data_IF_416608163623
#
_entry.id   IF_416608163623
#
_cell.length_a   1.000
_cell.length_b   1.000
_cell.length_c   1.000
_cell.angle_alpha   90.00
_cell.angle_beta   90.00
_cell.angle_gamma   90.00
#
_symmetry.space_group_name_H-M   'P 1'
#
loop_
_entity.id
_entity.type
_entity.pdbx_description
1 polymer ?
#
# COMPACT_ATOMS: atom_id res chain seq x y z
N UNK A 1 57.06 86.64 -6.47
CA UNK A 1 56.33 86.76 -7.53
C UNK A 1 54.88 86.28 -7.74
N UNK A 2 54.34 87.56 -7.07
CA UNK A 2 53.10 87.85 -8.06
C UNK A 2 52.30 86.84 -8.68
N UNK A 3 50.92 86.83 -8.42
CA UNK A 3 49.52 87.93 -8.82
C UNK A 3 48.92 87.10 -8.41
N UNK A 4 47.77 88.07 -7.56
CA UNK A 4 46.71 88.31 -7.65
C UNK A 4 45.25 87.64 -8.66
N UNK A 5 44.39 87.94 -7.76
CA UNK A 5 42.97 88.42 -7.49
C UNK A 5 42.29 87.66 -8.72
N UNK A 6 41.09 87.43 -8.15
CA UNK A 6 39.53 87.46 -8.30
C UNK A 6 38.79 86.75 -7.69
N UNK A 7 37.81 87.28 -6.40
CA UNK A 7 36.53 87.17 -6.29
C UNK A 7 35.46 87.59 -7.66
N UNK A 8 33.95 87.24 -7.59
CA UNK A 8 33.21 86.18 -6.66
C UNK A 8 32.16 85.95 -7.46
N UNK A 9 31.67 84.82 -7.13
CA UNK A 9 30.09 84.88 -7.36
C UNK A 9 29.43 84.56 -6.27
N UNK A 10 28.25 84.74 -5.73
CA UNK A 10 27.30 84.56 -4.64
C UNK A 10 26.24 83.26 -5.79
N UNK A 11 26.36 82.44 -5.46
CA UNK A 11 25.65 81.43 -5.93
C UNK A 11 24.90 80.97 -4.57
N UNK A 12 23.33 81.27 -4.96
CA UNK A 12 22.34 80.98 -3.60
C UNK A 12 22.32 79.45 -4.21
N UNK A 13 22.81 78.69 -2.83
CA UNK A 13 22.43 77.51 -2.33
C UNK A 13 21.13 77.53 -1.76
N UNK A 14 20.14 77.16 -2.78
CA UNK A 14 19.00 76.78 -2.17
C UNK A 14 18.64 75.22 -1.74
N UNK A 15 18.99 75.75 0.16
CA UNK A 15 19.08 74.61 0.89
C UNK A 15 17.75 73.51 0.86
N UNK A 16 17.83 72.85 0.35
CA UNK A 16 16.48 71.78 0.37
C UNK A 16 16.98 71.02 1.82
N UNK A 17 16.07 71.68 2.80
CA UNK A 17 15.60 71.35 3.78
C UNK A 17 14.82 70.16 3.94
N UNK A 18 15.76 68.95 3.41
CA UNK A 18 15.09 67.62 3.93
C UNK A 18 14.70 67.62 5.39
N UNK A 19 12.97 68.02 5.07
CA UNK A 19 12.38 67.90 6.37
C UNK A 19 12.45 66.44 7.01
N UNK A 20 12.93 66.08 7.89
CA UNK A 20 12.82 64.90 9.01
C UNK A 20 11.54 64.88 9.55
N UNK A 21 10.37 64.19 8.86
CA UNK A 21 9.54 63.75 9.37
C UNK A 21 9.63 62.72 10.13
N UNK A 22 9.45 62.86 11.41
CA UNK A 22 9.52 61.90 12.50
C UNK A 22 8.25 61.24 12.70
N UNK A 23 8.27 59.65 12.65
CA UNK A 23 7.01 58.70 12.70
C UNK A 23 6.47 59.35 13.65
N UNK A 24 4.94 59.26 13.13
CA UNK A 24 3.61 59.48 14.47
C UNK A 24 3.19 57.99 15.01
N UNK A 25 2.68 58.55 16.27
CA UNK A 25 2.74 56.98 17.47
C UNK A 25 1.31 56.64 16.78
N UNK A 26 0.33 57.25 15.85
CA UNK A 26 -0.36 56.31 14.92
C UNK A 26 0.04 55.78 13.76
N UNK A 27 0.65 56.12 13.49
CA UNK A 27 1.54 55.66 11.62
C UNK A 27 2.48 53.96 12.71
N UNK A 28 3.14 53.98 13.67
CA UNK A 28 3.79 53.08 13.91
C UNK A 28 2.70 51.97 14.63
N UNK A 29 1.51 52.18 15.64
CA UNK A 29 0.64 51.62 15.91
C UNK A 29 -0.46 51.34 14.67
N UNK A 30 -0.26 51.38 13.61
CA UNK A 30 -0.86 50.90 12.28
C UNK A 30 -0.43 50.23 11.59
N UNK A 31 1.25 50.37 11.44
CA UNK A 31 2.19 49.53 11.10
C UNK A 31 2.47 48.22 11.91
N UNK A 32 2.42 48.26 13.27
CA UNK A 32 1.98 47.02 14.08
C UNK A 32 1.10 46.25 13.87
N UNK A 33 -0.29 47.03 13.81
CA UNK A 33 -1.19 46.10 13.84
C UNK A 33 -1.22 45.46 12.35
N UNK A 34 -1.07 46.00 11.53
CA UNK A 34 -0.69 44.89 10.16
C UNK A 34 0.16 44.25 10.12
N UNK A 35 1.70 44.24 10.43
CA UNK A 35 2.41 43.01 10.66
C UNK A 35 1.50 42.10 12.11
N UNK A 36 0.88 42.30 12.85
CA UNK A 36 0.77 41.39 13.52
C UNK A 36 -0.24 40.75 12.70
N UNK A 37 -1.18 40.99 12.30
CA UNK A 37 -2.33 40.28 11.07
C UNK A 37 -1.57 39.10 9.97
N UNK A 38 -0.89 40.08 9.67
CA UNK A 38 0.23 39.31 8.47
C UNK A 38 1.36 38.22 8.97
N UNK A 39 1.67 38.75 9.57
CA UNK A 39 2.02 37.41 10.62
C UNK A 39 1.25 36.20 11.33
N UNK A 40 0.03 36.17 11.51
CA UNK A 40 -1.05 35.18 11.73
C UNK A 40 -1.56 35.19 10.52
N UNK A 41 -1.83 35.48 9.69
CA UNK A 41 -2.14 35.15 8.39
C UNK A 41 -0.98 33.96 7.92
N UNK A 42 0.38 34.28 7.84
CA UNK A 42 1.53 33.65 7.15
C UNK A 42 1.69 32.34 8.13
N UNK A 43 1.10 32.47 9.84
CA UNK A 43 1.24 31.42 10.27
C UNK A 43 0.44 30.41 10.64
N UNK A 44 -0.95 30.78 10.58
CA UNK A 44 -2.11 29.74 9.95
C UNK A 44 -1.83 29.21 8.97
N UNK A 45 -1.42 29.73 7.82
CA UNK A 45 -1.33 29.14 6.00
C UNK A 45 -0.35 27.96 6.75
N UNK A 46 1.00 28.77 7.09
CA UNK A 46 2.11 27.08 7.01
C UNK A 46 1.37 26.45 7.81
N UNK A 47 1.02 26.54 9.14
CA UNK A 47 0.68 25.50 10.28
C UNK A 47 -0.51 24.75 9.61
N UNK A 48 -1.48 25.13 8.23
CA UNK A 48 -2.29 24.19 7.58
C UNK A 48 -1.41 23.35 6.77
N UNK A 49 -0.72 23.98 6.01
CA UNK A 49 0.01 23.42 5.20
C UNK A 49 1.15 22.54 5.08
N UNK A 50 1.01 22.43 6.79
CA UNK A 50 2.29 21.63 7.15
C UNK A 50 1.49 20.29 7.67
N UNK A 51 0.75 20.81 8.19
CA UNK A 51 -0.26 19.65 8.99
C UNK A 51 -0.91 18.66 7.38
N UNK A 52 -1.67 19.66 6.41
CA UNK A 52 -1.85 18.92 4.98
C UNK A 52 -0.71 17.58 4.48
N UNK A 53 0.34 18.17 4.68
CA UNK A 53 2.18 17.28 4.46
C UNK A 53 2.31 16.60 5.15
N UNK A 54 2.27 16.46 6.47
CA UNK A 54 2.41 15.43 7.37
C UNK A 54 1.35 14.35 7.61
N UNK A 55 -0.49 14.42 7.31
CA UNK A 55 -1.10 13.66 6.74
C UNK A 55 -1.32 13.07 5.18
N UNK A 56 -0.44 13.63 3.88
CA UNK A 56 -0.17 13.30 2.57
C UNK A 56 0.90 12.52 3.20
N UNK A 57 2.25 12.39 3.69
CA UNK A 57 2.75 11.51 3.69
C UNK A 57 2.37 10.62 4.55
N UNK A 58 2.09 10.49 5.74
CA UNK A 58 1.76 9.00 6.21
C UNK A 58 0.38 8.00 5.44
N UNK A 59 -0.78 8.78 4.96
CA UNK A 59 -1.09 8.13 3.87
C UNK A 59 -0.34 7.64 2.79
N UNK A 60 0.34 7.86 2.14
CA UNK A 60 1.56 7.54 1.48
C UNK A 60 2.50 6.15 2.50
N UNK A 61 3.03 6.53 3.18
CA UNK A 61 3.21 5.46 3.63
C UNK A 61 2.57 4.05 3.68
N UNK A 62 1.41 4.14 4.21
CA UNK A 62 0.16 3.46 4.72
C UNK A 62 -0.16 2.34 2.90
N UNK A 63 -0.09 3.08 2.25
CA UNK A 63 -0.58 2.58 0.92
C UNK A 63 0.34 1.85 0.26
N UNK A 64 1.62 2.89 1.00
CA UNK A 64 3.00 1.53 0.54
C UNK A 64 3.62 0.37 0.89
N UNK A 65 2.85 0.29 2.16
CA UNK A 65 2.51 -1.01 2.58
C UNK A 65 1.89 -2.20 2.63
N UNK A 66 0.75 -1.52 2.01
CA UNK A 66 -0.43 -2.04 1.38
C UNK A 66 0.07 -2.72 -0.08
N UNK A 67 0.49 -1.52 -0.90
CA UNK A 67 0.91 -2.01 -1.98
C UNK A 67 1.80 -2.89 -2.25
N UNK A 68 2.33 -3.29 -0.87
CA UNK A 68 3.54 -4.25 -1.27
C UNK A 68 3.35 -5.46 -1.11
N UNK A 69 2.51 -5.33 0.07
CA UNK A 69 2.09 -6.67 -0.02
C UNK A 69 1.35 -7.26 -0.96
N UNK A 70 -0.15 -6.67 -1.43
CA UNK A 70 -0.48 -7.11 -2.82
C UNK A 70 0.28 -7.14 -4.14
N UNK A 71 1.36 -6.61 -3.93
CA UNK A 71 2.09 -6.42 -5.46
C UNK A 71 2.91 -8.39 -4.82
N UNK A 72 3.48 -8.50 -3.56
CA UNK A 72 3.86 -9.73 -3.42
C UNK A 72 3.06 -11.04 -3.68
N UNK A 73 1.57 -10.57 -2.89
CA UNK A 73 0.69 -11.36 -3.13
C UNK A 73 0.19 -11.89 -4.65
N UNK A 74 0.15 -10.95 -5.82
CA UNK A 74 -0.04 -11.12 -7.11
C UNK A 74 0.60 -11.82 -7.78
N UNK A 75 2.64 -11.34 -7.56
CA UNK A 75 3.25 -12.22 -7.92
C UNK A 75 3.48 -13.20 -7.62
N UNK A 76 2.86 -13.95 -6.84
CA UNK A 76 2.70 -15.42 -6.14
C UNK A 76 1.86 -16.05 -6.36
N UNK A 77 0.60 -15.75 -6.89
CA UNK A 77 -0.66 -15.57 -7.36
C UNK A 77 -0.14 -16.02 -9.04
N UNK A 78 0.75 -15.78 -9.73
CA UNK A 78 1.09 -15.55 -10.70
C UNK A 78 1.88 -16.85 -11.38
N UNK A 79 2.79 -16.75 -10.58
CA UNK A 79 3.61 -17.70 -10.10
C UNK A 79 3.36 -19.02 -9.97
N UNK A 80 1.38 -19.49 -9.37
CA UNK A 80 1.17 -20.86 -9.18
C UNK A 80 1.32 -21.29 -10.66
N UNK A 81 1.22 -23.24 -9.80
CA UNK A 81 1.90 -23.87 -10.18
C UNK A 81 1.23 -25.66 -10.22
N UNK A 82 0.87 -26.13 -11.75
CA UNK A 82 -0.28 -27.09 -11.42
C UNK A 82 0.49 -27.72 -12.77
N UNK A 83 0.95 -28.82 -11.85
CA UNK A 83 1.22 -30.47 -13.21
C UNK A 83 0.90 -30.13 -14.24
N UNK A 84 1.40 -30.38 -15.46
CA UNK A 84 0.88 -30.80 -16.88
C UNK A 84 0.06 -32.18 -17.08
N UNK A 85 -1.06 -32.44 -17.60
CA UNK A 85 -1.21 -33.62 -18.05
C UNK A 85 -1.54 -34.34 -17.24
N UNK A 86 -1.73 -34.38 -15.41
CA UNK A 86 -1.80 -35.43 -14.41
C UNK A 86 -3.23 -34.96 -13.86
N UNK A 87 -4.11 -35.33 -14.68
CA UNK A 87 -5.51 -35.56 -14.07
C UNK A 87 -5.75 -34.62 -12.75
N UNK A 88 -6.62 -34.96 -11.55
CA UNK A 88 -6.92 -33.91 -10.62
C UNK A 88 -6.08 -34.44 -9.67
N UNK A 89 -5.34 -32.81 -9.11
CA UNK A 89 -4.18 -33.82 -8.04
C UNK A 89 -4.25 -32.54 -6.80
N UNK A 90 -5.13 -32.91 -5.88
CA UNK A 90 -5.56 -32.12 -4.65
C UNK A 90 -4.00 -31.96 -4.03
N UNK A 91 -3.12 -32.42 -3.74
CA UNK A 91 -1.70 -31.89 -3.66
C UNK A 91 -1.37 -30.03 -4.09
N UNK A 92 -1.96 -29.99 -5.49
CA UNK A 92 -1.65 -28.76 -6.08
C UNK A 92 -2.71 -27.61 -6.61
N UNK A 93 -3.89 -28.30 -5.72
CA UNK A 93 -5.38 -27.65 -6.36
C UNK A 93 -4.95 -26.29 -5.37
N UNK A 94 -6.00 -25.21 -5.12
CA UNK A 94 -6.44 -23.81 -4.57
C UNK A 94 -7.24 -24.07 -3.64
N UNK A 95 -6.44 -23.88 -1.98
CA UNK A 95 -7.93 -24.07 -1.03
C UNK A 95 -8.36 -22.67 -0.65
N UNK A 96 -9.38 -22.13 -0.23
CA UNK A 96 -9.49 -20.68 -0.01
C UNK A 96 -10.74 -21.42 1.62
N UNK A 97 -9.95 -20.68 2.33
CA UNK A 97 -11.41 -20.22 3.69
C UNK A 97 -11.97 -18.97 4.16
N UNK A 98 -13.30 -18.79 3.26
CA UNK A 98 -14.03 -17.84 3.43
C UNK A 98 -14.12 -17.53 5.13
N UNK A 99 -13.70 -16.79 6.08
CA UNK A 99 -13.96 -15.90 6.98
C UNK A 99 -14.57 -14.43 7.22
N UNK A 100 -15.29 -14.31 6.22
CA UNK A 100 -15.88 -13.30 6.54
C UNK A 100 -15.91 -11.68 4.91
N UNK A 101 -16.72 -11.15 4.90
CA UNK A 101 -16.64 -10.08 3.86
C UNK A 101 -16.43 -8.34 4.81
N UNK A 102 -15.84 -7.37 3.25
CA UNK A 102 -15.42 -5.94 3.86
C UNK A 102 -14.04 -6.03 4.79
N UNK A 103 -14.35 -5.09 5.47
CA UNK A 103 -13.33 -4.20 6.13
C UNK A 103 -12.68 -5.19 7.44
N UNK A 104 -13.55 -6.54 7.62
CA UNK A 104 -13.36 -7.21 8.86
C UNK A 104 -12.88 -8.64 8.16
N UNK A 105 -13.03 -8.73 6.80
CA UNK A 105 -12.82 -10.13 6.37
C UNK A 105 -11.39 -10.84 6.29
N UNK A 106 -11.27 -12.08 7.12
CA UNK A 106 -9.83 -12.66 7.45
C UNK A 106 -9.85 -13.81 6.56
N UNK A 107 -10.16 -13.79 5.20
CA UNK A 107 -9.63 -14.87 4.53
C UNK A 107 -8.37 -15.34 4.64
N UNK A 108 -8.44 -17.05 4.13
CA UNK A 108 -7.23 -17.79 4.01
C UNK A 108 -6.98 -18.54 2.51
N UNK A 109 -5.78 -18.05 1.73
CA UNK A 109 -6.02 -18.78 0.77
C UNK A 109 -4.66 -19.34 0.80
N UNK A 110 -4.50 -20.76 -0.29
CA UNK A 110 -3.45 -21.78 0.10
C UNK A 110 -3.11 -22.35 -1.53
N UNK A 111 -2.24 -22.03 -2.05
CA UNK A 111 -1.68 -22.59 -3.61
C UNK A 111 -0.47 -22.81 -3.74
N UNK A 112 -0.27 -23.81 -4.34
CA UNK A 112 1.33 -24.03 -4.94
C UNK A 112 2.12 -23.46 -6.10
N UNK A 113 3.41 -22.76 -5.63
CA UNK A 113 4.13 -21.78 -6.76
C UNK A 113 5.03 -22.25 -6.68
N UNK A 114 5.90 -21.51 -7.75
CA UNK A 114 7.52 -21.61 -7.59
C UNK A 114 7.80 -19.98 -7.55
N UNK A 115 9.32 -19.89 -7.44
CA UNK A 115 10.10 -18.74 -6.99
C UNK A 115 10.06 -18.15 -5.66
N UNK A 116 10.49 -16.81 -5.10
CA UNK A 116 10.57 -16.78 -3.92
C UNK A 116 9.72 -15.67 -3.27
N UNK A 117 8.67 -15.07 -4.76
CA UNK A 117 7.79 -13.72 -4.01
C UNK A 117 6.73 -14.35 -2.80
N UNK A 118 6.87 -13.77 -1.78
CA UNK A 118 6.45 -14.06 -1.12
C UNK A 118 7.11 -14.42 0.26
N UNK A 119 7.88 -15.60 -0.10
CA UNK A 119 8.35 -16.57 1.00
C UNK A 119 10.02 -16.00 1.02
N UNK A 120 10.59 -15.23 0.20
CA UNK A 120 11.97 -14.94 -0.16
C UNK A 120 12.83 -15.81 -0.88
N UNK A 121 14.33 -14.58 -1.53
CA UNK A 121 15.08 -15.87 -2.56
C UNK A 121 15.71 -16.97 -1.53
N UNK A 122 16.02 -16.57 -0.57
CA UNK A 122 16.84 -17.26 0.09
C UNK A 122 16.31 -18.78 0.88
N UNK A 123 15.06 -18.86 0.70
CA UNK A 123 14.39 -20.14 0.58
C UNK A 123 15.14 -21.68 -0.12
N UNK A 124 15.63 -22.23 0.34
CA UNK A 124 16.09 -23.93 0.14
C UNK A 124 15.21 -24.45 -1.20
N UNK A 125 14.08 -24.23 -1.49
CA UNK A 125 13.08 -24.50 -2.02
C UNK A 125 12.31 -23.63 -2.79
N UNK A 126 12.57 -22.12 -2.68
CA UNK A 126 12.31 -21.50 -3.78
C UNK A 126 11.90 -21.51 -5.23
N UNK A 127 12.91 -22.41 -5.49
CA UNK A 127 13.12 -22.79 -7.42
C UNK A 127 12.13 -23.90 -7.55
N UNK A 128 11.87 -24.40 -6.32
CA UNK A 128 10.78 -25.87 -6.30
C UNK A 128 9.47 -25.80 -6.10
N UNK A 129 8.62 -26.53 -6.68
CA UNK A 129 7.37 -26.21 -6.13
C UNK A 129 7.10 -26.69 -4.89
N UNK A 130 6.53 -25.54 -4.17
CA UNK A 130 6.30 -25.43 -2.77
C UNK A 130 4.87 -24.56 -2.57
N UNK A 131 4.49 -24.98 -1.70
CA UNK A 131 2.95 -24.77 -1.44
C UNK A 131 2.68 -23.72 0.02
N UNK A 132 2.18 -22.72 -0.39
CA UNK A 132 2.17 -21.11 0.35
C UNK A 132 0.66 -20.84 0.88
N UNK A 133 0.37 -20.66 2.06
CA UNK A 133 -0.65 -20.18 2.55
C UNK A 133 -0.38 -18.68 3.30
N UNK A 134 -1.63 -17.46 2.76
CA UNK A 134 -1.53 -16.02 3.05
C UNK A 134 -2.58 -15.90 3.57
N UNK A 135 -2.93 -15.71 4.68
CA UNK A 135 -3.79 -15.06 6.31
C UNK A 135 -3.26 -14.16 6.70
N UNK A 136 -4.12 -14.03 8.04
CA UNK A 136 -3.95 -12.63 9.26
C UNK A 136 -3.76 -13.65 10.35
N UNK A 137 -2.77 -12.65 10.88
CA UNK A 137 -2.21 -13.63 12.37
C UNK A 137 -2.12 -12.75 13.01
N UNK A 138 -2.27 -12.30 14.27
CA UNK A 138 -1.63 -11.79 15.54
C UNK A 138 -0.29 -11.88 15.55
N UNK A 139 0.69 -11.08 15.17
CA UNK A 139 1.94 -10.81 15.58
C UNK A 139 2.51 -10.50 17.24
N UNK A 140 3.84 -10.27 17.55
CA UNK A 140 3.98 -10.50 19.01
C UNK A 140 3.67 -9.20 19.70
N UNK A 141 3.21 -8.18 19.08
CA UNK A 141 2.60 -6.91 19.75
C UNK A 141 0.88 -7.37 19.97
N UNK A 142 0.25 -8.35 19.07
CA UNK A 142 -0.71 -8.57 19.36
C UNK A 142 -2.07 -7.93 18.17
N UNK A 143 -1.20 -7.46 17.61
CA UNK A 143 -1.74 -6.96 16.32
C UNK A 143 -1.83 -7.60 15.02
N UNK A 144 -3.33 -7.53 13.99
CA UNK A 144 -3.77 -8.34 13.11
C UNK A 144 -2.39 -7.69 11.75
N UNK A 145 -2.36 -8.86 11.29
CA UNK A 145 -0.72 -8.75 10.34
C UNK A 145 -1.13 -9.14 9.41
N UNK A 146 -0.58 -8.96 8.05
CA UNK A 146 -0.59 -9.95 6.66
C UNK A 146 0.32 -11.03 7.35
N UNK A 147 0.41 -12.18 6.92
CA UNK A 147 1.42 -13.51 7.45
C UNK A 147 1.39 -14.14 6.29
N UNK A 148 2.11 -14.91 6.22
CA UNK A 148 2.90 -16.43 5.08
C UNK A 148 3.41 -17.25 5.92
N UNK A 149 3.07 -18.52 5.29
CA UNK A 149 3.76 -19.92 5.71
C UNK A 149 3.92 -20.17 4.27
N UNK A 150 4.63 -21.28 4.41
CA UNK A 150 5.42 -22.29 3.17
C UNK A 150 5.86 -23.76 3.65
N UNK A 151 5.98 -24.24 2.73
CA UNK A 151 6.59 -25.68 3.32
C UNK A 151 6.69 -26.40 1.61
N UNK A 152 7.64 -27.22 1.38
CA UNK A 152 7.52 -28.31 0.18
C UNK A 152 6.33 -29.12 0.32
N UNK A 153 6.20 -29.53 -0.90
CA UNK A 153 5.03 -30.50 -1.17
C UNK A 153 5.09 -32.26 -1.03
N UNK A 154 6.76 -32.57 -1.56
CA UNK A 154 6.60 -32.92 -1.46
C UNK A 154 8.32 -33.80 -0.04
N UNK A 155 8.24 -34.99 0.68
CA UNK A 155 9.17 -35.05 1.61
C UNK A 155 8.53 -34.81 3.15
N UNK A 156 7.38 -34.13 3.39
CA UNK A 156 6.72 -34.00 4.67
C UNK A 156 7.25 -35.42 5.43
N UNK A 157 7.05 -35.14 7.29
CA UNK A 157 6.98 -36.45 7.73
C UNK A 157 5.51 -36.61 8.16
N UNK A 158 5.51 -37.75 8.24
CA UNK A 158 3.76 -38.48 8.48
C UNK A 158 2.40 -37.18 9.41
N UNK A 159 3.45 -36.94 10.19
CA UNK A 159 3.10 -35.87 11.49
C UNK A 159 3.10 -34.42 10.97
N UNK A 160 3.59 -34.15 9.90
CA UNK A 160 3.48 -32.91 9.18
C UNK A 160 2.12 -31.88 9.59
N UNK A 161 2.19 -31.02 10.64
CA UNK A 161 0.88 -30.01 10.54
C UNK A 161 1.11 -28.74 9.58
N UNK A 162 0.79 -28.09 8.61
CA UNK A 162 1.24 -26.92 8.46
C UNK A 162 0.83 -25.38 9.66
N UNK A 163 0.07 -25.28 10.61
CA UNK A 163 -0.91 -24.73 11.44
C UNK A 163 0.19 -24.90 12.39
N UNK A 164 1.98 -25.66 12.47
CA UNK A 164 2.66 -25.81 13.65
C UNK A 164 3.64 -24.78 13.35
N UNK A 165 3.57 -24.24 11.81
CA UNK A 165 4.22 -23.22 11.49
C UNK A 165 4.81 -22.02 11.45
N UNK A 166 6.18 -21.66 12.04
CA UNK A 166 6.20 -20.19 12.13
C UNK A 166 5.57 -19.61 10.75
N UNK A 167 4.20 -18.13 11.17
CA UNK A 167 4.44 -17.22 10.55
C UNK A 167 5.34 -16.49 9.76
N UNK A 168 5.41 -15.87 8.94
CA UNK A 168 6.42 -14.96 8.50
C UNK A 168 6.16 -13.34 8.19
N UNK A 169 5.52 -12.28 9.35
CA UNK A 169 4.48 -11.22 8.72
C UNK A 169 5.59 -10.36 7.94
N UNK A 170 4.12 -10.08 7.30
CA UNK A 170 4.58 -9.07 5.99
C UNK A 170 4.08 -7.49 5.85
N UNK A 171 3.39 -7.12 6.82
CA UNK A 171 2.75 -5.80 7.37
C UNK A 171 1.95 -5.62 8.23
N UNK A 172 1.97 -4.92 9.66
CA UNK A 172 0.95 -5.02 10.58
C UNK A 172 0.01 -3.63 9.93
N UNK A 173 0.19 -3.12 8.68
CA UNK A 173 -0.82 -2.60 8.24
C UNK A 173 -2.30 -2.92 7.31
N UNK A 174 -1.68 -4.11 7.58
CA UNK A 174 -3.50 -4.87 6.40
C UNK A 174 -4.21 -5.32 8.01
N UNK A 175 -5.17 -5.01 7.75
CA UNK A 175 -6.39 -5.37 8.95
C UNK A 175 -7.44 -6.24 7.99
N UNK A 176 -7.75 -6.50 7.54
CA UNK A 176 -8.42 -7.06 6.32
C UNK A 176 -7.98 -7.80 5.26
N UNK A 177 -8.14 -8.73 4.89
CA UNK A 177 -8.08 -9.72 3.87
C UNK A 177 -9.38 -10.43 3.22
N UNK A 178 -9.89 -9.98 1.86
CA UNK A 178 -11.13 -10.87 1.22
C UNK A 178 -10.39 -11.36 0.17
N UNK A 179 -11.31 -12.43 0.20
CA UNK A 179 -10.56 -13.45 -1.66
C UNK A 179 -12.00 -13.49 -2.53
N UNK A 180 -12.21 -13.54 -3.42
CA UNK A 180 -13.03 -14.64 -4.44
C UNK A 180 -12.57 -15.17 -5.52
N UNK A 181 -12.57 -16.33 -5.90
CA UNK A 181 -12.15 -17.19 -7.10
C UNK A 181 -13.33 -17.00 -8.55
N UNK A 182 -12.83 -17.27 -9.56
CA UNK A 182 -13.45 -17.85 -10.47
C UNK A 182 -13.20 -19.03 -10.97
N UNK A 183 -14.57 -19.85 -11.29
CA UNK A 183 -14.01 -21.58 -11.44
C UNK A 183 -14.20 -21.46 -13.38
N UNK A 184 -15.57 -20.50 -13.56
CA UNK A 184 -15.41 -20.37 -15.23
C UNK A 184 -15.62 -18.82 -16.14
N UNK A 185 -16.23 -18.78 -16.94
CA UNK A 185 -16.74 -18.01 -17.57
C UNK A 185 -18.41 -18.09 -17.97
N UNK A 186 -19.00 -17.49 -17.67
CA UNK A 186 -20.45 -17.56 -18.03
C UNK A 186 -20.49 -17.75 -19.22
N UNK A 187 -21.81 -18.18 -20.07
CA UNK A 187 -22.67 -18.12 -21.45
C UNK A 187 -21.81 -16.76 -22.13
N UNK A 188 -22.51 -15.39 -21.29
CA UNK A 188 -21.90 -13.99 -21.88
C UNK A 188 -20.64 -13.86 -21.94
N UNK A 189 -19.59 -14.82 -21.15
CA UNK A 189 -18.19 -14.56 -21.39
C UNK A 189 -17.46 -13.47 -20.61
N UNK A 190 -18.34 -13.60 -19.86
CA UNK A 190 -17.96 -12.96 -18.41
C UNK A 190 -17.61 -13.88 -16.93
N UNK A 191 -16.88 -12.92 -16.00
CA UNK A 191 -16.50 -14.18 -15.13
C UNK A 191 -17.37 -14.13 -13.94
N UNK A 192 -17.81 -15.13 -13.51
CA UNK A 192 -18.71 -15.18 -12.49
C UNK A 192 -17.57 -15.74 -10.99
N UNK A 193 -17.83 -15.09 -10.21
CA UNK A 193 -16.96 -14.87 -8.97
C UNK A 193 -17.59 -15.42 -7.53
N UNK A 194 -16.85 -16.39 -6.85
CA UNK A 194 -17.43 -16.99 -6.37
C UNK A 194 -16.68 -16.89 -4.68
N UNK A 195 -17.98 -16.60 -3.86
CA UNK A 195 -16.81 -16.06 -2.39
C UNK A 195 -16.06 -17.15 -1.75
N UNK A 196 -16.47 -18.37 -2.27
CA UNK A 196 -16.18 -19.81 -1.22
C UNK A 196 -16.02 -20.67 -2.47
N UNK A 197 -14.27 -21.28 -2.45
CA UNK A 197 -13.83 -21.92 -3.57
C UNK A 197 -13.84 -23.19 -3.13
N UNK A 198 -15.02 -23.96 -3.71
CA UNK A 198 -14.94 -25.88 -3.37
C UNK A 198 -14.21 -26.91 -4.13
N UNK A 199 -13.93 -26.17 -5.40
CA UNK A 199 -12.48 -27.15 -6.17
C UNK A 199 -11.45 -27.45 -5.68
N UNK A 200 -10.98 -28.06 -4.73
CA UNK A 200 -9.74 -28.02 -4.12
C UNK A 200 -8.65 -28.75 -4.45
N UNK A 201 -9.31 -29.36 -5.93
CA UNK A 201 -8.73 -30.39 -6.87
C UNK A 201 -7.97 -29.50 -7.72
N UNK A 202 -8.38 -28.25 -8.13
CA UNK A 202 -7.87 -27.71 -9.03
C UNK A 202 -7.39 -26.19 -8.74
N UNK A 203 -7.41 -25.14 -9.92
CA UNK A 203 -6.81 -23.82 -9.67
C UNK A 203 -7.85 -23.02 -10.36
N UNK A 204 -8.19 -21.74 -9.41
CA UNK A 204 -9.28 -20.93 -10.71
C UNK A 204 -9.25 -20.55 -11.71
N UNK A 205 -9.95 -20.04 -12.48
CA UNK A 205 -9.20 -19.29 -13.54
C UNK A 205 -8.76 -17.61 -13.20
N UNK A 206 -9.59 -17.01 -11.97
CA UNK A 206 -8.79 -16.02 -12.10
C UNK A 206 -9.35 -15.73 -10.13
N UNK A 207 -8.21 -15.41 -9.74
CA UNK A 207 -8.61 -14.91 -8.00
C UNK A 207 -8.53 -13.21 -8.28
N UNK A 208 -9.77 -12.53 -7.24
CA UNK A 208 -10.15 -11.28 -6.83
C UNK A 208 -9.11 -11.28 -5.28
N UNK A 209 -8.30 -10.46 -5.39
CA UNK A 209 -7.65 -9.97 -3.83
C UNK A 209 -7.90 -8.79 -3.44
N UNK A 210 -9.03 -8.21 -2.44
CA UNK A 210 -8.95 -7.39 -1.43
C UNK A 210 -8.42 -7.30 -0.14
N UNK A 211 -7.60 -6.30 -0.22
CA UNK A 211 -6.94 -5.95 1.42
C UNK A 211 -6.90 -4.61 1.62
N UNK A 212 -7.37 -4.44 2.79
CA UNK A 212 -7.92 -3.63 4.09
C UNK A 212 -6.62 -3.20 4.75
N UNK A 213 -6.32 -1.64 4.23
CA UNK A 213 -5.35 -1.44 5.11
C UNK A 213 -5.63 0.00 5.72
N UNK A 214 -4.99 -0.66 7.54
CA UNK A 214 -5.56 0.82 8.52
C UNK A 214 -6.17 1.86 7.83
N UNK A 215 -6.39 2.87 8.27
CA UNK A 215 -6.88 4.09 7.76
C UNK A 215 -5.19 5.09 8.75
N UNK A 216 -5.34 6.45 8.13
CA UNK A 216 -4.35 7.09 8.99
C UNK A 216 -4.84 7.79 9.98
N UNK A 217 -6.98 8.09 9.91
CA UNK A 217 -7.07 8.94 10.70
C UNK A 217 -7.81 7.74 11.62
N UNK A 218 -8.03 7.53 12.95
CA UNK A 218 -9.17 6.53 13.45
C UNK A 218 -10.40 6.26 12.84
N UNK A 219 -10.94 7.67 12.59
CA UNK A 219 -12.26 7.69 11.92
C UNK A 219 -12.53 7.49 10.61
N UNK A 220 -11.72 6.94 10.34
CA UNK A 220 -11.85 7.36 8.60
C UNK A 220 -11.81 5.46 8.30
N UNK A 221 -12.08 5.24 7.43
CA UNK A 221 -12.58 3.85 6.40
C UNK A 221 -10.94 3.38 6.30
N UNK A 222 -11.08 2.15 6.33
CA UNK A 222 -9.84 1.32 6.17
C UNK A 222 -9.36 1.53 4.21
N UNK A 223 -8.22 1.76 3.61
CA UNK A 223 -7.79 1.74 2.72
C UNK A 223 -8.35 0.44 1.68
N UNK A 224 -9.21 0.53 0.51
CA UNK A 224 -9.38 -0.86 -0.17
C UNK A 224 -8.19 -1.07 -1.20
N UNK A 225 -7.36 -1.92 -1.18
CA UNK A 225 -6.80 -2.24 -2.40
C UNK A 225 -7.09 -3.45 -2.71
N UNK A 226 -7.45 -3.70 -4.18
CA UNK A 226 -8.03 -4.64 -4.93
C UNK A 226 -7.48 -5.16 -6.14
N UNK A 227 -6.96 -5.97 -6.39
CA UNK A 227 -6.31 -6.71 -7.48
C UNK A 227 -7.25 -8.00 -8.44
N UNK A 228 -7.44 -8.18 -9.36
CA UNK A 228 -8.12 -9.04 -10.09
C UNK A 228 -6.24 -9.96 -10.89
N UNK A 229 -6.11 -11.22 -10.65
CA UNK A 229 -5.19 -11.76 -10.94
C UNK A 229 -5.31 -13.77 -11.89
N UNK A 230 -5.65 -13.14 -13.25
CA UNK A 230 -5.62 -14.54 -13.95
C UNK A 230 -4.80 -15.72 -13.80
N UNK A 231 -4.98 -16.80 -12.99
CA UNK A 231 -3.67 -18.13 -13.60
C UNK A 231 -3.24 -18.53 -14.48
N UNK A 232 -2.30 -18.82 -14.49
CA UNK A 232 -1.86 -19.47 -15.72
C UNK A 232 -1.72 -20.89 -15.20
N UNK A 233 -3.13 -21.54 -15.73
CA UNK A 233 -3.01 -23.06 -15.69
C UNK A 233 -2.99 -23.56 -17.15
N UNK A 234 -1.63 -23.88 -17.12
CA UNK A 234 -0.70 -24.66 -18.47
C UNK A 234 -1.22 -26.04 -18.17
N UNK A 235 -2.13 -26.55 -18.96
CA UNK A 235 -2.79 -27.65 -18.96
C UNK A 235 -4.16 -27.94 -18.81
N UNK A 236 -4.91 -26.98 -17.75
CA UNK A 236 -6.36 -26.95 -17.52
C UNK A 236 -7.32 -26.98 -18.65
N UNK A 237 -7.90 -27.78 -19.39
CA UNK A 237 -9.08 -27.43 -20.32
C UNK A 237 -10.15 -26.87 -19.45
N UNK A 238 -10.61 -25.67 -19.55
CA UNK A 238 -11.53 -24.85 -19.30
C UNK A 238 -12.61 -25.29 -19.73
N UNK A 239 -12.56 -26.02 -21.07
CA UNK A 239 -13.81 -25.83 -22.12
C UNK A 239 -14.53 -27.10 -21.51
N UNK A 240 -14.50 -28.08 -20.61
CA UNK A 240 -15.18 -29.19 -20.21
C UNK A 240 -15.47 -29.36 -18.82
N UNK A 241 -16.95 -28.42 -19.12
CA UNK A 241 -17.06 -29.16 -17.34
C UNK A 241 -16.94 -30.29 -17.05
N UNK A 242 -16.86 -30.51 -15.12
CA UNK A 242 -16.20 -31.48 -14.77
C UNK A 242 -17.85 -32.61 -14.60
N UNK A 243 -17.72 -33.05 -15.35
CA UNK A 243 -18.35 -34.84 -15.27
C UNK A 243 -18.32 -35.08 -14.31
#
# INVERSE_FOLDING_TARGET
MCFTMSDPEVGAATGLEKGCHGFTLLEVLLAVTILSVVATVTFMTFSAATSAWQRGTALMDRIHHGDFVINQLVMALRSAYYPEGQGELPAYGFQHIDNGDGPGAQDEISWVKLGGAMVGRDLAYAESPHRVRFFLAENEAGRLSAAVVSWRIDGQPEDFDPDNLEPVFLSSRVQGFNCRAASMLNDAGEIEWEDEWTQTNRLPLAVEVTLYVEPVEPDLPPVELKRIVGLATAGQDWSKPSE
#
